data_IF_795770868432
#
_entry.id   IF_795770868432
#
_cell.length_a   1.000
_cell.length_b   1.000
_cell.length_c   1.000
_cell.angle_alpha   90.00
_cell.angle_beta   90.00
_cell.angle_gamma   90.00
#
_symmetry.space_group_name_H-M   'P 1'
#
loop_
_entity.id
_entity.type
_entity.pdbx_description
1 polymer ?
#
# COMPACT_ATOMS: atom_id res chain seq x y z
N UNK A 1 -12.81 1.52 -12.22
CA UNK A 1 -12.46 -0.22 -11.77
C UNK A 1 -11.81 0.22 -11.09
N UNK A 2 -11.38 -0.96 -10.31
CA UNK A 2 -10.11 -1.56 -9.11
C UNK A 2 -10.32 -2.61 -8.65
N UNK A 3 -9.06 -3.12 -8.28
CA UNK A 3 -8.46 -3.92 -7.70
C UNK A 3 -8.63 -3.91 -5.97
N UNK A 4 -9.31 -3.09 -5.20
CA UNK A 4 -9.03 -2.48 -3.71
C UNK A 4 -10.70 -3.27 -3.43
N UNK A 5 -10.00 -3.89 -2.13
CA UNK A 5 -11.40 -4.50 -1.18
C UNK A 5 -12.81 -3.72 -1.00
N UNK A 6 -13.79 -5.03 -1.69
CA UNK A 6 -14.85 -4.46 -2.54
C UNK A 6 -15.28 -3.70 -1.02
N UNK A 7 -15.44 -3.88 0.19
CA UNK A 7 -15.89 -3.00 0.97
C UNK A 7 -15.62 -1.72 1.22
N UNK A 8 -14.48 -1.81 1.18
CA UNK A 8 -13.73 -0.20 1.09
C UNK A 8 -14.51 0.41 -0.16
N UNK A 9 -14.24 0.08 -1.19
CA UNK A 9 -14.58 0.86 -2.19
C UNK A 9 -16.32 0.94 -2.46
N UNK A 10 -16.54 -0.03 -1.67
CA UNK A 10 -18.34 0.13 -1.76
C UNK A 10 -18.65 1.73 -0.71
N UNK A 11 -17.98 0.71 0.28
CA UNK A 11 -18.18 2.51 1.29
C UNK A 11 -17.57 3.64 0.69
N UNK A 12 -16.61 3.89 -0.27
CA UNK A 12 -16.21 5.33 -0.93
C UNK A 12 -17.46 5.55 -1.95
N UNK A 13 -17.80 4.64 -2.41
CA UNK A 13 -19.01 5.28 -3.64
C UNK A 13 -20.43 5.45 -2.89
N UNK A 14 -21.17 4.75 -1.79
CA UNK A 14 -21.87 5.34 -0.92
C UNK A 14 -22.03 6.42 -0.35
N UNK A 15 -20.44 6.91 -0.04
CA UNK A 15 -20.59 8.17 1.03
C UNK A 15 -20.01 9.39 0.10
N UNK A 16 -19.63 9.03 -1.46
CA UNK A 16 -19.42 10.10 -2.54
C UNK A 16 -20.85 10.56 -2.54
N UNK A 17 -21.60 9.47 -3.44
CA UNK A 17 -23.29 9.53 -3.61
C UNK A 17 -23.60 9.99 -2.48
N UNK A 18 -24.20 9.79 -1.19
CA UNK A 18 -23.88 10.51 -0.28
C UNK A 18 -24.12 12.23 -0.32
N UNK A 19 -23.17 12.58 -0.29
CA UNK A 19 -22.37 14.10 -0.40
C UNK A 19 -22.81 15.00 -1.44
N UNK A 20 -21.84 14.63 -2.68
CA UNK A 20 -22.36 14.70 -3.59
C UNK A 20 -23.74 14.52 -5.10
N UNK A 21 -24.20 13.65 -4.61
CA UNK A 21 -25.68 13.02 -4.91
C UNK A 21 -25.13 12.67 -6.72
N UNK A 22 -24.10 11.92 -6.90
CA UNK A 22 -23.82 11.42 -7.93
C UNK A 22 -23.27 10.26 -7.70
N UNK A 23 -23.88 8.83 -8.46
CA UNK A 23 -23.69 7.42 -8.42
C UNK A 23 -22.41 7.12 -9.11
N UNK A 24 -21.69 6.23 -8.07
CA UNK A 24 -20.48 5.51 -8.23
C UNK A 24 -21.02 4.08 -8.96
N UNK A 25 -20.78 3.34 -9.67
CA UNK A 25 -20.59 2.65 -10.18
C UNK A 25 -19.21 1.54 -10.62
N UNK A 26 -19.04 0.71 -8.84
CA UNK A 26 -17.82 0.04 -8.42
C UNK A 26 -17.67 -1.21 -9.49
N UNK A 27 -16.58 -1.43 -10.27
CA UNK A 27 -16.24 -2.31 -11.13
C UNK A 27 -15.51 -3.76 -10.34
N UNK A 28 -15.53 -4.07 -9.74
CA UNK A 28 -13.99 -5.09 -9.52
C UNK A 28 -13.47 -5.84 -10.33
N UNK A 29 -12.41 -5.82 -9.96
CA UNK A 29 -11.60 -6.63 -10.81
C UNK A 29 -10.73 -7.60 -10.10
N UNK A 30 -9.67 -8.29 -10.22
CA UNK A 30 -9.02 -9.66 -9.52
C UNK A 30 -7.83 -7.99 -9.56
N UNK A 31 -6.56 -8.11 -8.83
CA UNK A 31 -5.20 -8.07 -9.05
C UNK A 31 -4.45 -8.53 -10.80
N UNK A 32 -4.64 -9.67 -11.16
CA UNK A 32 -4.32 -9.89 -12.54
C UNK A 32 -5.05 -9.63 -13.44
N UNK A 33 -6.36 -9.38 -13.40
CA UNK A 33 -7.56 -8.47 -14.47
C UNK A 33 -6.74 -7.12 -14.59
N UNK A 34 -6.77 -6.47 -13.41
CA UNK A 34 -6.25 -5.10 -13.51
C UNK A 34 -4.93 -4.96 -13.93
N UNK A 35 -3.97 -5.93 -13.52
CA UNK A 35 -2.54 -6.02 -14.32
C UNK A 35 -2.73 -6.09 -15.73
N UNK A 36 -3.64 -7.18 -16.40
CA UNK A 36 -3.57 -7.11 -17.59
C UNK A 36 -4.54 -6.03 -18.57
N UNK A 37 -5.59 -5.60 -17.86
CA UNK A 37 -5.99 -4.61 -18.29
C UNK A 37 -5.37 -2.81 -18.44
N UNK A 38 -4.70 -2.55 -17.51
CA UNK A 38 -3.61 -1.82 -17.43
C UNK A 38 -2.33 -1.65 -18.14
N UNK A 39 -1.85 -2.89 -19.00
CA UNK A 39 -0.96 -3.33 -19.96
C UNK A 39 -1.48 -3.36 -20.99
N UNK A 40 -3.15 -4.09 -21.22
CA UNK A 40 -3.65 -3.71 -23.20
C UNK A 40 -3.40 -2.64 -23.31
N UNK A 41 -3.33 -3.04 -24.68
CA UNK A 41 -3.37 -1.43 -25.53
C UNK A 41 -4.61 -1.64 -26.20
N UNK A 42 -6.04 -2.44 -26.31
CA UNK A 42 -7.02 -1.98 -26.25
C UNK A 42 -8.03 -0.80 -25.88
N UNK A 43 -8.49 0.27 -26.32
CA UNK A 43 -8.99 1.61 -25.78
C UNK A 43 -10.19 0.95 -24.68
N UNK A 44 -9.87 1.83 -23.49
CA UNK A 44 -10.83 1.19 -22.77
C UNK A 44 -12.12 1.97 -22.86
N UNK A 45 -13.55 1.46 -23.39
CA UNK A 45 -14.74 2.07 -23.86
C UNK A 45 -15.85 2.04 -22.70
N UNK A 46 -15.38 1.53 -21.47
CA UNK A 46 -16.83 0.99 -21.53
C UNK A 46 -16.71 1.53 -19.51
N UNK A 47 -15.65 2.34 -19.30
CA UNK A 47 -15.26 2.93 -17.56
C UNK A 47 -14.99 4.26 -17.88
N UNK A 48 -15.22 4.97 -16.12
CA UNK A 48 -14.68 6.47 -16.67
C UNK A 48 -13.32 6.85 -15.69
N UNK A 49 -12.73 5.74 -15.01
CA UNK A 49 -12.05 5.93 -13.74
C UNK A 49 -11.08 4.61 -13.30
N UNK A 50 -9.84 4.45 -12.92
CA UNK A 50 -8.86 3.65 -12.64
C UNK A 50 -8.42 3.99 -11.34
N UNK A 51 -9.47 3.10 -10.35
CA UNK A 51 -8.42 2.84 -8.58
C UNK A 51 -7.84 1.94 -8.13
N UNK A 52 -6.41 1.90 -8.12
CA UNK A 52 -5.77 1.07 -8.27
C UNK A 52 -4.42 1.01 -7.71
N UNK A 53 -3.32 0.34 -7.79
CA UNK A 53 -1.97 0.32 -7.27
C UNK A 53 -1.22 1.41 -8.49
N UNK A 54 -0.02 2.31 -7.98
CA UNK A 54 0.82 3.02 -8.71
C UNK A 54 1.22 2.11 -9.74
N UNK A 55 1.93 0.79 -9.60
CA UNK A 55 2.70 0.06 -10.89
C UNK A 55 1.67 -0.18 -11.76
N UNK A 56 0.35 -0.58 -11.90
CA UNK A 56 -0.79 -0.65 -12.91
C UNK A 56 -1.23 1.01 -13.22
N UNK A 57 -1.08 1.74 -12.98
CA UNK A 57 -1.61 3.20 -13.04
C UNK A 57 -0.24 3.67 -14.01
N UNK A 58 1.57 3.27 -13.70
CA UNK A 58 2.38 3.83 -14.54
C UNK A 58 2.35 2.77 -15.79
N UNK A 59 1.91 1.51 -15.68
CA UNK A 59 1.64 0.71 -16.75
C UNK A 59 0.75 1.04 -17.88
N UNK A 60 -0.82 1.74 -17.70
CA UNK A 60 -1.69 2.45 -17.84
C UNK A 60 -1.67 3.32 -18.42
N UNK A 61 -0.19 4.60 -17.87
CA UNK A 61 -0.44 5.79 -18.47
C UNK A 61 0.98 5.53 -19.90
N UNK A 62 1.52 4.59 -19.42
CA UNK A 62 2.99 4.33 -20.70
C UNK A 62 1.97 3.73 -21.95
N UNK A 63 0.98 3.12 -21.34
CA UNK A 63 0.01 2.06 -22.47
C UNK A 63 -1.39 3.37 -23.05
N UNK A 64 -1.01 4.55 -22.62
CA UNK A 64 -1.77 5.97 -23.26
C UNK A 64 -3.28 5.50 -22.93
N UNK A 65 -3.78 5.14 -21.90
CA UNK A 65 -5.21 4.55 -21.42
C UNK A 65 -5.36 6.09 -20.50
N UNK A 66 -4.90 7.26 -19.82
CA UNK A 66 -5.65 8.07 -19.51
C UNK A 66 -5.30 9.47 -20.09
N UNK A 67 -6.25 10.17 -19.32
CA UNK A 67 -6.22 12.01 -19.81
C UNK A 67 -5.47 12.32 -19.06
N UNK A 68 -4.90 13.60 -19.22
CA UNK A 68 -4.14 14.09 -18.01
C UNK A 68 -5.47 15.03 -16.89
N UNK A 69 -5.03 15.03 -16.05
CA UNK A 69 -5.57 15.86 -15.22
C UNK A 69 -5.08 16.76 -14.23
N UNK A 70 -5.16 18.01 -14.68
CA UNK A 70 -4.23 19.31 -14.11
C UNK A 70 -5.70 20.27 -13.40
N UNK A 71 -5.09 20.57 -12.16
CA UNK A 71 -5.88 21.20 -10.95
C UNK A 71 -4.94 21.50 -10.04
N UNK A 72 -5.67 22.54 -9.13
CA UNK A 72 -4.66 22.83 -8.15
C UNK A 72 -4.63 22.06 -6.33
N UNK A 73 -5.92 21.33 -6.41
CA UNK A 73 -5.68 20.31 -5.58
C UNK A 73 -4.31 18.62 -6.17
N UNK A 74 -4.33 18.47 -7.39
CA UNK A 74 -3.73 17.48 -7.56
C UNK A 74 -2.15 18.53 -7.43
N UNK A 75 -1.67 19.51 -8.03
CA UNK A 75 -0.56 19.85 -7.72
C UNK A 75 -0.31 20.04 -6.29
N UNK A 76 -1.06 20.10 -5.44
CA UNK A 76 -0.87 20.18 -3.59
C UNK A 76 -0.21 18.61 -3.57
N UNK A 77 -0.51 17.59 -4.38
CA UNK A 77 0.07 16.49 -3.96
C UNK A 77 1.49 16.82 -3.99
N UNK A 78 2.22 15.75 -3.63
CA UNK A 78 4.05 15.64 -3.37
C UNK A 78 4.42 15.20 -5.11
N UNK A 79 5.52 15.67 -5.69
CA UNK A 79 5.89 14.54 -6.73
C UNK A 79 5.78 13.26 -7.00
N UNK A 80 6.68 13.03 -5.77
CA UNK A 80 6.74 11.69 -5.92
C UNK A 80 5.50 11.16 -5.52
N UNK A 81 4.31 11.35 -5.76
CA UNK A 81 3.26 10.05 -5.34
C UNK A 81 2.14 10.93 -6.48
N UNK A 82 2.63 10.95 -7.86
CA UNK A 82 1.43 11.74 -8.79
C UNK A 82 2.95 11.27 -10.02
N UNK A 83 2.25 11.15 -11.36
CA UNK A 83 2.59 11.29 -12.39
C UNK A 83 3.11 12.97 -12.84
N UNK A 84 4.41 13.01 -13.28
CA UNK A 84 4.87 14.46 -13.74
C UNK A 84 4.16 14.57 -15.03
N UNK A 85 3.60 14.42 -15.74
CA UNK A 85 2.71 14.86 -16.98
C UNK A 85 0.93 14.84 -16.51
N UNK A 86 0.75 14.44 -15.45
CA UNK A 86 -0.57 14.34 -14.82
C UNK A 86 -1.45 13.51 -15.09
N UNK A 87 -0.95 12.13 -15.51
CA UNK A 87 -1.73 11.05 -15.65
C UNK A 87 -2.51 10.42 -14.98
N UNK A 88 -1.76 10.14 -14.00
CA UNK A 88 -2.27 9.84 -12.50
C UNK A 88 -1.90 10.78 -10.91
N UNK A 89 -2.64 10.34 -10.20
CA UNK A 89 -2.07 10.88 -9.00
C UNK A 89 -2.59 9.80 -7.58
N UNK A 90 -1.62 9.87 -6.81
CA UNK A 90 -1.75 9.14 -5.68
C UNK A 90 -3.12 9.36 -4.64
N UNK A 91 -4.05 8.75 -4.21
CA UNK A 91 -5.06 8.74 -3.44
C UNK A 91 -4.38 8.90 -1.64
N UNK A 92 -3.69 7.67 -1.38
CA UNK A 92 -3.31 7.39 -0.24
C UNK A 92 -1.82 6.81 -0.69
N UNK A 93 -1.21 6.56 0.19
CA UNK A 93 -0.24 5.64 0.66
C UNK A 93 -0.15 4.67 1.98
N UNK A 94 0.46 3.85 1.63
CA UNK A 94 0.51 2.61 2.76
C UNK A 94 2.17 2.40 3.41
N UNK A 95 2.61 2.65 3.99
CA UNK A 95 3.64 2.22 4.64
C UNK A 95 3.67 0.99 5.16
N UNK A 96 5.12 0.37 5.10
CA UNK A 96 5.56 -0.73 5.70
C UNK A 96 5.84 -0.47 7.65
N UNK A 97 5.52 -0.76 8.13
CA UNK A 97 5.52 -0.59 9.43
C UNK A 97 5.81 -2.09 10.76
N UNK A 98 6.48 -1.81 11.80
CA UNK A 98 6.60 -2.56 12.45
C UNK A 98 5.25 -2.78 13.61
N UNK A 99 4.83 -3.62 13.95
CA UNK A 99 3.81 -3.79 15.19
C UNK A 99 4.48 -4.97 16.16
N UNK A 100 4.39 -3.96 17.66
CA UNK A 100 4.93 -4.74 18.47
C UNK A 100 4.53 -5.48 19.86
N UNK A 101 4.33 -6.30 20.12
CA UNK A 101 2.93 -6.74 20.78
C UNK A 101 3.58 -6.22 22.36
N UNK A 102 2.70 -5.68 22.93
CA UNK A 102 2.73 -4.77 24.30
C UNK A 102 3.43 -6.08 25.42
N UNK A 103 2.95 -7.18 25.22
CA UNK A 103 3.08 -8.05 26.06
C UNK A 103 5.04 -8.38 26.13
N UNK A 104 5.31 -8.50 25.09
CA UNK A 104 6.92 -8.54 25.16
C UNK A 104 7.41 -7.10 24.93
N UNK A 105 6.99 -5.77 24.48
CA UNK A 105 7.55 -5.03 25.18
C UNK A 105 7.67 -4.47 26.91
N UNK A 106 6.71 -5.23 27.64
CA UNK A 106 6.70 -4.77 29.06
C UNK A 106 8.07 -5.82 29.75
N UNK A 107 8.34 -7.03 29.31
CA UNK A 107 9.80 -8.17 28.91
C UNK A 107 11.02 -7.52 28.50
N UNK A 108 11.24 -6.26 27.48
CA UNK A 108 12.23 -5.92 27.16
C UNK A 108 12.55 -4.61 27.51
N UNK A 109 11.79 -3.85 27.94
CA UNK A 109 11.14 -2.76 28.55
C UNK A 109 11.80 -1.83 27.26
N UNK A 110 11.64 -2.00 25.71
CA UNK A 110 11.80 -0.90 24.70
C UNK A 110 11.33 -1.18 23.81
N UNK A 111 10.84 -0.28 22.52
CA UNK A 111 10.15 -0.84 21.47
C UNK A 111 11.61 -0.85 20.45
N UNK A 112 11.93 -1.68 19.45
CA UNK A 112 12.22 -1.57 18.31
C UNK A 112 12.11 -0.93 16.87
N UNK A 113 12.85 0.37 16.88
CA UNK A 113 12.27 1.56 16.51
C UNK A 113 13.51 1.62 15.05
N UNK A 114 13.99 0.19 14.75
CA UNK A 114 15.20 0.66 12.78
C UNK A 114 15.07 -0.68 12.45
N UNK A 115 15.36 -0.72 11.43
CA UNK A 115 15.42 -1.65 10.49
C UNK A 115 17.13 -2.19 11.04
N UNK A 116 18.25 -1.28 11.25
CA UNK A 116 19.09 -1.83 11.71
C UNK A 116 19.27 -2.67 13.14
N UNK A 117 18.25 -2.29 14.04
CA UNK A 117 18.23 -2.52 15.65
C UNK A 117 17.38 -4.24 15.28
N UNK A 118 16.63 -4.27 14.46
CA UNK A 118 16.18 -5.76 14.02
C UNK A 118 16.60 -6.30 13.85
N UNK A 119 17.81 -6.25 13.06
CA UNK A 119 18.85 -7.25 12.26
C UNK A 119 19.65 -7.74 13.22
N UNK A 120 20.31 -6.84 14.44
CA UNK A 120 21.15 -6.98 15.70
C UNK A 120 20.66 -8.32 16.69
N UNK A 121 21.68 -8.59 17.49
CA UNK A 121 21.10 -10.06 18.39
C UNK A 121 20.27 -9.56 19.53
N UNK A 122 19.01 -10.24 19.17
CA UNK A 122 17.92 -9.79 20.77
C UNK A 122 17.11 -10.99 20.50
N UNK A 123 16.63 -11.25 21.75
CA UNK A 123 15.27 -12.24 21.88
C UNK A 123 14.13 -11.96 21.63
N UNK A 124 13.87 -11.41 20.30
CA UNK A 124 12.91 -11.79 19.51
C UNK A 124 12.50 -12.87 18.12
N UNK A 125 11.67 -12.64 18.11
CA UNK A 125 10.92 -13.77 16.99
C UNK A 125 9.62 -12.60 16.24
N UNK A 126 10.48 -12.73 14.70
CA UNK A 126 9.54 -11.32 13.43
C UNK A 126 8.54 -12.54 13.13
N UNK A 127 7.83 -11.90 12.47
CA UNK A 127 6.96 -12.83 11.20
C UNK A 127 6.86 -11.55 10.30
N UNK A 128 7.05 -11.68 9.15
CA UNK A 128 6.96 -11.29 8.11
C UNK A 128 6.45 -11.99 6.47
N UNK A 129 6.33 -10.82 5.23
CA UNK A 129 5.54 -11.16 4.56
C UNK A 129 6.86 -12.00 3.43
N UNK A 130 6.02 -12.72 2.82
CA UNK A 130 7.34 -13.36 2.13
C UNK A 130 7.30 -12.60 0.89
N UNK A 131 8.72 -12.65 0.01
CA UNK A 131 8.54 -11.25 -0.59
C UNK A 131 8.20 -12.21 -2.04
N UNK A 132 8.01 -12.97 -2.24
CA UNK A 132 7.58 -13.29 -3.74
C UNK A 132 5.70 -13.58 -3.51
N UNK A 133 5.20 -13.30 -2.01
CA UNK A 133 4.31 -13.27 -1.79
C UNK A 133 2.83 -12.65 -2.45
N UNK A 134 3.70 -10.80 -2.51
CA UNK A 134 2.75 -9.65 -3.19
C UNK A 134 3.64 -8.78 -3.73
N UNK A 135 3.29 -7.95 -4.15
CA UNK A 135 4.45 -6.88 -5.14
C UNK A 135 4.49 -6.01 -4.14
N UNK A 136 3.81 -5.57 -2.92
CA UNK A 136 4.15 -4.81 -1.56
C UNK A 136 5.35 -5.33 -0.63
N UNK A 137 5.56 -7.33 -0.77
CA UNK A 137 6.47 -7.68 -0.11
C UNK A 137 7.48 -7.48 -1.13
N UNK A 138 7.32 -7.77 -2.17
CA UNK A 138 8.83 -7.10 -3.07
C UNK A 138 9.41 -6.26 -3.40
N UNK A 139 8.33 -5.03 -3.09
CA UNK A 139 9.05 -3.78 -3.27
C UNK A 139 9.31 -2.78 -2.05
N UNK A 140 9.63 -3.97 -0.85
CA UNK A 140 10.44 -3.85 0.43
C UNK A 140 11.82 -4.48 0.31
N UNK A 141 11.68 -5.30 -0.42
CA UNK A 141 13.41 -6.10 -0.81
C UNK A 141 13.75 -5.16 -1.63
N UNK A 142 12.98 -4.94 -2.73
CA UNK A 142 13.76 -3.69 -3.75
C UNK A 142 14.43 -2.24 -3.22
N UNK A 143 13.46 -2.01 -2.27
CA UNK A 143 13.90 -0.67 -1.54
C UNK A 143 15.09 -1.01 -0.98
N UNK A 144 15.00 -1.88 -0.15
CA UNK A 144 16.45 -2.14 0.61
C UNK A 144 17.51 -2.21 -0.33
N UNK A 145 17.38 -3.19 -1.05
CA UNK A 145 18.19 -2.71 -2.49
C UNK A 145 18.94 -2.12 -2.94
N UNK A 146 17.88 -0.92 -3.35
CA UNK A 146 18.33 0.39 -3.52
C UNK A 146 18.57 1.61 -2.61
N UNK A 147 18.50 1.40 -1.58
CA UNK A 147 19.14 1.99 -0.30
C UNK A 147 20.28 1.78 0.13
N UNK A 148 20.36 0.81 0.48
CA UNK A 148 21.63 -0.13 0.96
C UNK A 148 22.50 -0.65 -0.26
N UNK A 149 22.27 -0.83 -0.99
CA UNK A 149 23.27 -1.64 -2.52
C UNK A 149 22.72 -2.89 -1.99
N UNK A 150 22.84 -4.37 -3.01
CA UNK A 150 22.45 -5.67 -3.49
C UNK A 150 23.73 -6.68 -2.13
N UNK A 151 24.71 -5.73 -2.24
CA UNK A 151 26.02 -6.83 -1.05
C UNK A 151 25.60 -6.66 0.57
N UNK A 152 25.16 -5.51 1.06
CA UNK A 152 25.03 -4.89 2.26
C UNK A 152 23.27 -4.80 2.62
N UNK A 153 22.17 -5.60 1.56
CA UNK A 153 20.89 -5.56 1.97
C UNK A 153 20.73 -7.30 2.02
N UNK A 154 21.23 -8.15 1.17
CA UNK A 154 21.88 -9.31 1.20
C UNK A 154 21.95 -9.67 2.34
N UNK A 155 23.17 -9.01 2.87
CA UNK A 155 24.06 -9.38 4.46
C UNK A 155 22.91 -9.13 5.56
N UNK A 156 22.08 -7.88 5.21
CA UNK A 156 21.51 -7.76 6.73
C UNK A 156 19.96 -9.22 6.30
N UNK A 157 19.72 -8.97 4.96
CA UNK A 157 18.57 -9.92 5.43
C UNK A 157 19.23 -11.51 5.69
N UNK A 158 20.46 -11.68 5.66
CA UNK A 158 20.81 -12.84 6.40
C UNK A 158 21.15 -12.43 8.15
N UNK A 159 21.12 -11.51 8.36
CA UNK A 159 21.21 -10.94 9.91
C UNK A 159 19.74 -11.06 10.23
N UNK A 160 18.93 -10.73 9.65
CA UNK A 160 17.09 -11.48 10.37
C UNK A 160 16.87 -12.70 10.38
N UNK A 161 17.82 -13.16 9.39
CA UNK A 161 17.26 -15.00 9.33
C UNK A 161 17.00 -15.51 10.73
N UNK A 162 17.96 -15.55 11.57
CA UNK A 162 17.94 -16.02 13.05
C UNK A 162 16.37 -15.63 13.88
N UNK A 163 16.15 -14.42 13.47
CA UNK A 163 14.68 -13.78 14.41
C UNK A 163 13.50 -14.27 13.62
N UNK A 164 13.92 -14.44 11.84
CA UNK A 164 12.66 -14.44 11.40
C UNK A 164 11.96 -16.12 11.25
N UNK A 165 11.02 -16.11 12.25
CA UNK A 165 10.38 -17.56 12.40
C UNK A 165 9.04 -18.03 11.58
N UNK A 166 8.58 -17.03 10.34
CA UNK A 166 7.77 -17.59 9.29
C UNK A 166 7.96 -16.36 8.34
N UNK A 167 7.62 -17.01 7.27
CA UNK A 167 7.70 -15.90 6.24
C UNK A 167 6.09 -16.14 5.37
N UNK A 168 5.26 -15.28 5.54
CA UNK A 168 3.74 -14.99 5.62
C UNK A 168 3.37 -15.23 4.28
N UNK A 169 2.57 -15.95 3.71
CA UNK A 169 1.79 -15.92 2.22
C UNK A 169 0.33 -14.61 2.25
N UNK A 170 0.55 -14.07 3.51
CA UNK A 170 -0.62 -12.86 3.00
C UNK A 170 -0.24 -12.00 4.14
N UNK A 171 -0.57 -10.94 3.64
CA UNK A 171 0.13 -9.33 4.21
C UNK A 171 -0.51 -9.33 5.34
N UNK A 172 -1.43 -9.70 5.84
CA UNK A 172 -1.90 -9.30 7.07
C UNK A 172 -2.07 -10.60 8.48
N UNK A 173 -1.49 -11.09 7.70
CA UNK A 173 -0.64 -12.49 8.71
C UNK A 173 0.02 -12.32 9.44
N UNK A 174 1.31 -11.20 9.67
CA UNK A 174 2.56 -10.92 10.57
C UNK A 174 1.78 -10.03 11.70
N UNK A 175 0.67 -9.29 11.16
CA UNK A 175 0.25 -7.97 12.14
C UNK A 175 -0.81 -9.14 12.90
N UNK A 176 -1.58 -10.21 12.58
CA UNK A 176 -2.38 -10.88 13.23
C UNK A 176 -1.84 -11.60 14.15
N UNK A 177 -0.61 -12.23 14.20
CA UNK A 177 -0.11 -13.27 14.75
C UNK A 177 0.75 -12.42 15.79
N UNK A 178 1.10 -11.31 15.35
CA UNK A 178 1.46 -10.58 16.48
C UNK A 178 0.58 -10.13 17.38
N UNK A 179 -0.25 -9.52 16.90
CA UNK A 179 -1.73 -8.75 17.48
C UNK A 179 -2.15 -9.81 18.61
N UNK A 180 -2.56 -11.12 18.28
CA UNK A 180 -2.73 -12.23 19.20
C UNK A 180 -1.58 -12.76 19.77
N UNK A 181 -0.70 -12.17 19.93
CA UNK A 181 0.66 -12.19 20.89
C UNK A 181 1.43 -13.78 20.37
N UNK A 182 1.35 -14.07 19.40
CA UNK A 182 1.68 -15.40 19.17
C UNK A 182 3.12 -15.21 18.19
N UNK A 183 3.83 -13.72 18.51
CA UNK A 183 5.07 -13.91 17.88
C UNK A 183 4.97 -11.78 18.58
N UNK A 184 6.72 -11.89 18.41
CA UNK A 184 6.85 -10.40 19.33
C UNK A 184 6.68 -9.57 18.88
N UNK A 185 6.95 -9.43 16.90
CA UNK A 185 6.96 -8.11 16.62
C UNK A 185 6.55 -8.83 15.04
N UNK A 186 5.68 -8.09 14.42
CA UNK A 186 5.09 -8.61 13.14
C UNK A 186 5.77 -6.95 12.12
N UNK A 187 6.08 -7.75 10.64
CA UNK A 187 6.62 -6.38 9.47
C UNK A 187 5.19 -6.70 8.51
N UNK A 188 4.91 -5.51 8.71
CA UNK A 188 3.69 -5.53 7.60
C UNK A 188 3.09 -4.29 7.59
N UNK A 189 1.86 -4.08 6.70
CA UNK A 189 1.31 -2.74 6.69
C UNK A 189 0.51 -1.85 7.22
N UNK A 190 0.63 -0.43 7.34
CA UNK A 190 -0.20 0.50 8.32
C UNK A 190 -1.53 0.53 8.33
N UNK A 191 -2.39 -0.18 7.47
CA UNK A 191 -3.60 0.05 7.17
C UNK A 191 -3.96 -1.30 7.79
N UNK A 192 -3.16 -2.60 7.73
CA UNK A 192 -3.77 -3.69 8.84
C UNK A 192 -3.14 -3.59 9.96
N UNK A 193 -1.83 -3.05 10.70
CA UNK A 193 -1.96 -2.45 11.71
C UNK A 193 -3.05 -1.72 12.58
N UNK A 194 -3.53 -0.56 11.81
CA UNK A 194 -4.69 0.51 12.31
C UNK A 194 -5.30 -0.24 12.68
N UNK A 195 -5.97 -1.07 12.32
CA UNK A 195 -7.65 -2.27 12.06
C UNK A 195 -7.26 -2.94 13.41
N UNK A 196 -6.25 -3.52 13.63
CA UNK A 196 -5.66 -3.74 15.07
C UNK A 196 -5.87 -3.40 15.99
N UNK A 197 -5.35 -2.26 15.68
CA UNK A 197 -4.87 -1.10 17.11
C UNK A 197 -6.51 -0.78 17.20
N UNK A 198 -7.26 -0.54 16.29
CA UNK A 198 -8.45 0.09 16.47
C UNK A 198 -9.80 -0.95 17.17
N UNK A 199 -9.43 -1.93 17.17
CA UNK A 199 -10.05 -3.22 17.67
C UNK A 199 -9.28 -3.75 18.92
N UNK A 200 -8.45 -2.56 19.53
CA UNK A 200 -7.63 -2.72 20.91
C UNK A 200 -7.32 -3.67 21.55
N UNK A 201 -6.59 -4.72 20.47
CA UNK A 201 -5.23 -5.19 20.71
C UNK A 201 -3.95 -5.02 21.37
N UNK A 202 -3.44 -5.75 21.74
CA UNK A 202 -2.13 -4.99 22.97
C UNK A 202 -1.06 -4.83 21.96
N UNK A 203 -1.02 -4.16 20.58
CA UNK A 203 0.29 -4.14 20.15
C UNK A 203 0.54 -1.99 19.39
N UNK A 204 1.65 -1.58 19.64
CA UNK A 204 2.08 -0.84 19.24
C UNK A 204 2.59 -0.67 17.88
N UNK A 205 2.22 0.04 17.18
CA UNK A 205 2.56 0.80 15.53
C UNK A 205 3.49 1.15 15.89
N UNK A 206 5.01 1.13 15.13
CA UNK A 206 5.98 1.48 15.38
C UNK A 206 6.54 2.07 13.82
N UNK A 207 6.60 3.24 13.42
CA UNK A 207 7.36 3.57 11.65
C UNK A 207 8.94 3.56 12.00
N UNK A 208 9.51 2.39 11.07
CA UNK A 208 11.31 2.81 10.90
C UNK A 208 11.74 3.87 11.08
N UNK A 209 12.45 4.65 12.44
CA UNK A 209 13.40 5.79 11.51
C UNK A 209 14.26 5.99 10.88
N UNK A 210 14.85 4.90 10.51
CA UNK A 210 16.04 4.92 9.37
C UNK A 210 15.28 4.55 7.94
N UNK A 211 13.91 4.74 8.01
CA UNK A 211 12.95 4.51 6.15
C UNK A 211 12.58 3.60 6.33
N UNK A 212 11.29 3.68 5.81
CA UNK A 212 10.49 2.10 5.12
C UNK A 212 10.01 2.54 3.91
N UNK A 213 9.69 1.77 2.96
CA UNK A 213 8.77 1.31 1.81
C UNK A 213 7.50 1.49 2.16
N UNK A 214 6.62 1.91 1.22
CA UNK A 214 5.11 2.25 0.93
C UNK A 214 4.88 1.75 0.29
N UNK A 215 3.10 1.59 0.03
CA UNK A 215 2.84 1.02 -1.22
C UNK A 215 1.58 2.51 -1.85
N UNK A 216 1.94 2.55 -2.75
CA UNK A 216 0.63 3.96 -3.14
C UNK A 216 -0.46 3.30 -3.76
N UNK A 217 -1.50 3.44 -3.17
CA UNK A 217 -2.62 3.53 -4.35
C UNK A 217 -2.92 5.06 -5.04
N UNK A 218 -3.36 5.19 -6.34
CA UNK A 218 -3.71 6.21 -6.70
C UNK A 218 -5.05 6.22 -8.17
N UNK A 219 -5.41 7.02 -8.56
CA UNK A 219 -6.66 7.34 -9.32
C UNK A 219 -5.70 7.65 -10.35
N UNK A 220 -6.83 7.60 -11.86
CA UNK A 220 -6.48 7.87 -13.05
C UNK A 220 -8.00 8.48 -13.84
N UNK A 221 -8.59 9.08 -14.97
CA UNK A 221 -9.28 9.09 -15.67
C UNK A 221 -8.87 8.36 -17.03
N UNK A 222 -10.06 7.64 -17.41
CA UNK A 222 -9.60 7.29 -18.53
C UNK A 222 -10.34 8.04 -19.53
N UNK A 223 -8.89 7.69 -20.61
CA UNK A 223 -9.01 8.50 -21.86
C UNK A 223 -10.22 8.62 -22.41
N UNK A 224 -11.45 7.48 -22.86
CA UNK A 224 -12.51 7.88 -23.47
C UNK A 224 -13.23 7.55 -22.49
N UNK A 225 -13.37 8.09 -21.28
CA UNK A 225 -14.50 8.05 -20.36
C UNK A 225 -15.43 9.52 -21.03
N UNK A 226 -16.82 8.90 -20.96
CA UNK A 226 -17.86 9.88 -21.21
C UNK A 226 -18.44 11.16 -19.85
N UNK A 227 -17.80 10.93 -18.72
CA UNK A 227 -17.99 11.31 -17.33
C UNK A 227 -16.78 12.12 -16.76
N UNK A 228 -15.75 12.60 -17.66
CA UNK A 228 -14.60 13.39 -17.21
C UNK A 228 -14.77 13.96 -16.51
N UNK A 229 -15.31 15.11 -16.59
CA UNK A 229 -15.59 15.76 -15.17
C UNK A 229 -16.01 15.82 -13.46
N UNK A 230 -16.76 14.63 -14.09
CA UNK A 230 -17.67 14.29 -12.59
C UNK A 230 -16.32 12.64 -12.32
N UNK A 231 -15.73 12.27 -13.38
CA UNK A 231 -14.13 11.78 -12.53
C UNK A 231 -13.21 12.62 -11.79
N UNK A 232 -12.96 13.47 -12.61
CA UNK A 232 -11.99 14.47 -11.91
C UNK A 232 -12.44 14.96 -10.24
N UNK A 233 -13.94 15.24 -10.48
CA UNK A 233 -14.53 15.82 -9.33
C UNK A 233 -14.50 14.55 -7.96
N UNK A 234 -14.43 13.12 -8.51
CA UNK A 234 -14.33 12.08 -7.72
C UNK A 234 -13.06 11.89 -6.85
N UNK A 235 -12.11 12.33 -7.69
CA UNK A 235 -10.72 12.71 -7.55
C UNK A 235 -10.36 13.47 -6.55
N UNK A 236 -10.98 14.47 -6.92
CA UNK A 236 -10.72 15.76 -5.49
C UNK A 236 -11.19 15.76 -4.73
N UNK A 237 -12.50 15.25 -4.50
CA UNK A 237 -13.21 14.31 -3.28
C UNK A 237 -12.49 13.38 -2.39
N UNK A 238 -11.82 12.31 -3.39
CA UNK A 238 -10.73 11.54 -2.46
C UNK A 238 -9.84 12.09 -2.00
N UNK A 239 -9.08 13.14 -2.31
CA UNK A 239 -8.10 14.07 -1.88
C UNK A 239 -8.73 15.37 -0.79
N UNK A 240 -9.46 15.04 -0.70
CA UNK A 240 -10.09 16.41 0.40
C UNK A 240 -10.39 15.62 2.11
#
# INVERSE_FOLDING_TARGET
YTDLPNTLTAMLAERYEEEQKVKVTVMPLTEEQMSQRSASTVADTSGDLVLTSEDNLVIGANAGKYMPIVNERIDEVRDNLKDPNGYWVGIWYDPIVFVQNDTFHNGIGKYVTTWDTLGKQGDWCIVMTDFVASQNAANLLYNMVEYKGEPEALEYLYSLKPHVVQHAKFLSTPIRLTALGETNIGIGNLSDAAQYSHHRYPIKIIYPKDGTSYYVTGAAVLKNSKHKADSVEFINWLLS
#
